data_IF_363200741326
#
_entry.id   IF_363200741326
#
_cell.length_a   1.000
_cell.length_b   1.000
_cell.length_c   1.000
_cell.angle_alpha   90.00
_cell.angle_beta   90.00
_cell.angle_gamma   90.00
#
_symmetry.space_group_name_H-M   'P 1'
#
loop_
_entity.id
_entity.type
_entity.pdbx_description
1 polymer ?
#
# COMPACT_ATOMS: atom_id res chain seq x y z
N UNK A 1 -15.94 10.44 -9.55
CA UNK A 1 -14.45 9.80 -10.12
C UNK A 1 -13.47 9.69 -8.53
N UNK A 2 -12.82 8.76 -8.53
CA UNK A 2 -12.29 8.69 -7.48
C UNK A 2 -10.89 10.03 -7.19
N UNK A 3 -10.83 10.28 -6.30
CA UNK A 3 -9.91 11.55 -5.99
C UNK A 3 -8.08 10.97 -6.70
N UNK A 4 -8.36 9.72 -6.71
CA UNK A 4 -6.34 9.34 -6.97
C UNK A 4 -6.31 9.11 -8.10
N UNK A 5 -7.54 8.96 -9.04
CA UNK A 5 -7.32 9.06 -10.69
C UNK A 5 -7.31 10.55 -11.15
N UNK A 6 -7.03 11.68 -10.09
CA UNK A 6 -6.78 12.69 -10.03
C UNK A 6 -5.28 13.47 -10.23
N UNK A 7 -4.87 12.98 -9.15
CA UNK A 7 -3.57 13.31 -8.54
C UNK A 7 -2.11 12.86 -9.67
N UNK A 8 -1.74 13.69 -9.68
CA UNK A 8 -0.10 13.47 -10.48
C UNK A 8 0.89 12.42 -9.87
N UNK A 9 0.90 11.33 -10.41
CA UNK A 9 1.83 10.45 -9.23
C UNK A 9 3.26 11.57 -9.05
N UNK A 10 4.03 12.42 -10.03
CA UNK A 10 5.30 13.12 -10.15
C UNK A 10 4.93 14.27 -8.95
N UNK A 11 3.85 14.84 -8.25
CA UNK A 11 3.95 15.76 -7.31
C UNK A 11 3.60 15.04 -6.13
N UNK A 12 2.54 13.52 -6.33
CA UNK A 12 2.48 12.47 -5.05
C UNK A 12 4.25 11.91 -4.32
N UNK A 13 4.74 11.76 -5.38
CA UNK A 13 6.40 11.24 -5.47
C UNK A 13 7.35 12.39 -4.64
N UNK A 14 7.03 13.68 -5.21
CA UNK A 14 7.83 14.94 -4.65
C UNK A 14 7.25 15.33 -3.85
N UNK A 15 6.11 15.24 -3.07
CA UNK A 15 5.58 15.29 -1.53
C UNK A 15 6.31 14.27 -0.31
N UNK A 16 6.18 12.83 -0.80
CA UNK A 16 6.28 11.49 -0.31
C UNK A 16 7.81 11.65 -0.27
N UNK A 17 8.49 12.07 -0.67
CA UNK A 17 10.25 12.47 -0.65
C UNK A 17 10.76 13.42 -0.43
N UNK A 18 10.45 14.51 -0.06
CA UNK A 18 10.78 15.74 0.82
C UNK A 18 11.46 15.67 1.95
N UNK A 19 12.28 15.98 2.78
CA UNK A 19 13.49 16.29 3.96
C UNK A 19 12.94 15.94 4.92
N UNK A 20 11.85 17.04 4.90
CA UNK A 20 10.54 16.91 6.02
C UNK A 20 9.23 15.75 6.11
N UNK A 21 9.07 15.13 4.82
CA UNK A 21 8.28 14.25 5.07
C UNK A 21 8.97 12.88 5.32
N UNK A 22 9.68 12.71 3.89
CA UNK A 22 10.46 11.30 4.07
C UNK A 22 9.68 9.66 4.02
N UNK A 23 8.70 10.11 3.79
CA UNK A 23 7.64 8.92 3.31
C UNK A 23 8.20 8.00 2.83
N UNK A 24 8.46 8.34 1.53
CA UNK A 24 9.04 7.74 -0.15
C UNK A 24 10.32 6.80 0.46
N UNK A 25 11.03 7.07 1.11
CA UNK A 25 12.30 6.42 1.67
C UNK A 25 11.95 5.39 2.75
N UNK A 26 11.41 5.84 3.55
CA UNK A 26 10.95 4.78 4.83
C UNK A 26 10.20 3.72 3.72
N UNK A 27 8.95 4.02 3.11
CA UNK A 27 8.34 2.93 2.84
C UNK A 27 9.11 1.78 1.51
N UNK A 28 9.73 2.75 1.01
CA UNK A 28 10.94 1.81 0.32
C UNK A 28 11.70 0.73 0.90
N UNK A 29 12.25 1.03 2.15
CA UNK A 29 13.19 -0.05 3.04
C UNK A 29 12.05 -1.07 3.47
N UNK A 30 10.83 -0.58 3.97
CA UNK A 30 9.58 -1.03 4.33
C UNK A 30 9.33 -2.27 3.30
N UNK A 31 8.90 -1.83 2.30
CA UNK A 31 8.77 -2.57 0.82
C UNK A 31 9.81 -4.10 0.84
N UNK A 32 11.26 -3.24 0.89
CA UNK A 32 11.97 -4.70 1.07
C UNK A 32 11.77 -5.50 2.06
N UNK A 33 11.63 -5.26 3.19
CA UNK A 33 11.53 -5.72 4.87
C UNK A 33 10.45 -6.91 3.96
N UNK A 34 9.41 -6.50 3.56
CA UNK A 34 7.64 -6.98 3.17
C UNK A 34 7.86 -8.21 2.20
N UNK A 35 8.78 -7.50 1.09
CA UNK A 35 9.10 -8.70 0.08
C UNK A 35 9.86 -9.86 0.62
N UNK A 36 10.98 -9.66 1.78
CA UNK A 36 12.11 -10.82 1.87
C UNK A 36 11.68 -11.94 2.98
N UNK A 37 10.58 -11.11 3.91
CA UNK A 37 10.31 -11.80 5.04
C UNK A 37 9.46 -13.11 4.91
N UNK A 38 8.53 -13.26 4.00
CA UNK A 38 7.67 -14.79 4.28
C UNK A 38 8.14 -15.38 2.62
N UNK A 39 8.02 -16.79 2.90
CA UNK A 39 8.77 -18.02 2.05
C UNK A 39 7.38 -17.94 0.63
N UNK A 40 6.96 -17.09 0.41
CA UNK A 40 6.17 -16.79 -0.96
C UNK A 40 6.96 -16.61 -2.26
N UNK A 41 6.04 -17.03 -2.70
CA UNK A 41 6.44 -16.63 -5.01
C UNK A 41 5.09 -15.91 -5.36
N UNK A 42 4.08 -15.62 -4.77
CA UNK A 42 3.58 -14.48 -5.36
C UNK A 42 2.52 -13.63 -4.57
N UNK A 43 2.50 -12.29 -4.79
CA UNK A 43 2.45 -11.33 -4.13
C UNK A 43 1.45 -10.71 -4.83
N UNK A 44 0.57 -9.99 -4.02
CA UNK A 44 -0.18 -8.43 -4.56
C UNK A 44 0.10 -7.56 -3.66
N UNK A 45 -0.04 -5.96 -4.52
CA UNK A 45 0.72 -5.23 -4.12
C UNK A 45 -0.43 -4.09 -4.19
N UNK A 46 -1.44 -3.87 -3.06
CA UNK A 46 -2.79 -3.29 -3.32
C UNK A 46 -2.43 -1.78 -3.37
N UNK A 47 -2.91 -0.77 -4.51
CA UNK A 47 -2.47 0.74 -4.65
C UNK A 47 -0.79 1.19 -4.34
N UNK A 48 -0.68 0.46 -5.81
CA UNK A 48 1.12 0.26 -6.11
C UNK A 48 1.84 1.60 -6.27
N UNK A 49 0.23 2.74 -6.81
CA UNK A 49 0.98 3.67 -7.30
C UNK A 49 2.07 4.16 -8.40
N UNK A 50 3.28 4.60 -8.10
CA UNK A 50 5.02 4.29 -8.79
C UNK A 50 5.44 3.49 -8.40
N UNK A 51 5.31 2.36 -7.92
CA UNK A 51 5.82 1.27 -7.48
C UNK A 51 7.09 0.93 -6.77
N UNK A 52 7.23 2.00 -5.35
CA UNK A 52 8.50 2.18 -5.04
C UNK A 52 8.59 1.11 -4.13
N UNK A 53 9.88 0.62 -3.87
CA UNK A 53 10.64 -0.67 -3.59
C UNK A 53 10.03 -1.92 -4.29
N UNK A 54 9.59 -1.73 -5.83
CA UNK A 54 9.80 -2.75 -6.54
C UNK A 54 11.41 -3.55 -6.89
N UNK A 55 11.93 -2.45 -7.44
CA UNK A 55 13.55 -2.86 -6.94
C UNK A 55 13.92 -4.01 -6.19
N UNK A 56 13.46 -3.76 -5.16
CA UNK A 56 13.75 -5.20 -4.51
C UNK A 56 13.32 -6.50 -4.37
N UNK A 57 12.49 -6.61 -5.81
CA UNK A 57 11.99 -7.74 -5.81
C UNK A 57 12.98 -8.84 -6.61
N UNK A 58 13.33 -9.72 -5.63
CA UNK A 58 13.90 -11.25 -5.86
C UNK A 58 13.39 -12.17 -7.16
N UNK A 59 14.18 -11.96 -8.59
CA UNK A 59 13.73 -12.63 -9.41
C UNK A 59 13.79 -14.08 -9.30
N UNK A 60 14.11 -14.67 -8.26
CA UNK A 60 14.47 -15.85 -7.93
C UNK A 60 13.65 -16.55 -7.52
N UNK A 61 13.12 -15.82 -6.42
CA UNK A 61 12.20 -15.95 -5.71
C UNK A 61 10.62 -16.10 -5.78
N UNK A 62 10.59 -14.77 -6.60
CA UNK A 62 9.47 -14.42 -6.95
C UNK A 62 8.78 -15.07 -8.43
N UNK A 63 7.86 -15.66 -8.35
CA UNK A 63 7.30 -16.06 -9.67
C UNK A 63 6.23 -15.40 -10.41
N UNK A 64 5.79 -14.43 -9.44
CA UNK A 64 4.32 -13.64 -9.95
C UNK A 64 4.34 -12.32 -8.74
N UNK A 65 3.96 -11.04 -9.64
CA UNK A 65 3.79 -9.96 -8.26
C UNK A 65 2.36 -9.26 -9.77
N UNK A 66 1.33 -8.97 -8.53
CA UNK A 66 0.18 -8.40 -9.31
C UNK A 66 0.61 -6.57 -8.41
N UNK A 67 0.82 -5.88 -9.34
CA UNK A 67 0.74 -4.19 -9.12
C UNK A 67 -0.82 -4.14 -9.21
N UNK A 68 -1.75 -3.72 -8.31
CA UNK A 68 -3.02 -3.30 -8.17
C UNK A 68 -3.51 -1.40 -7.92
N UNK A 69 -3.49 -1.25 -8.85
CA UNK A 69 -4.51 0.47 -8.80
C UNK A 69 -5.39 0.74 -9.62
N UNK A 70 -6.28 1.91 -8.75
CA UNK A 70 -7.44 2.46 -9.45
C UNK A 70 -6.66 3.43 -10.99
N UNK A 71 -5.22 4.02 -10.68
CA UNK A 71 -5.19 5.41 -11.49
C UNK A 71 -4.44 4.35 -12.54
N UNK A 72 -4.42 4.47 -14.13
CA UNK A 72 -3.96 3.56 -15.07
C UNK A 72 -2.54 4.55 -15.30
N UNK A 73 -2.92 5.81 -15.09
CA UNK A 73 -1.43 6.50 -15.49
C UNK A 73 -0.22 5.87 -14.41
N UNK A 74 -0.51 5.74 -13.19
CA UNK A 74 0.42 5.07 -11.93
C UNK A 74 0.98 3.71 -13.08
N UNK A 75 0.30 2.51 -13.19
CA UNK A 75 0.04 1.68 -13.50
C UNK A 75 1.05 1.78 -14.64
N UNK A 76 0.69 2.42 -15.81
CA UNK A 76 1.72 2.48 -16.90
C UNK A 76 3.26 2.85 -16.53
N UNK A 77 3.22 4.36 -15.55
CA UNK A 77 4.46 4.55 -15.34
C UNK A 77 5.18 3.18 -14.87
N UNK A 78 4.76 2.05 -13.60
CA UNK A 78 4.86 0.96 -13.06
C UNK A 78 5.57 0.04 -14.34
N UNK A 79 4.61 0.22 -15.31
CA UNK A 79 5.11 -0.90 -16.55
C UNK A 79 6.02 -0.81 -16.96
N UNK A 80 6.43 0.73 -17.23
CA UNK A 80 7.51 1.13 -17.77
C UNK A 80 9.05 0.99 -16.78
N UNK A 81 8.76 1.66 -15.93
CA UNK A 81 9.68 1.54 -15.06
C UNK A 81 10.43 0.17 -14.37
N UNK A 82 9.67 -0.69 -14.01
CA UNK A 82 9.88 -2.09 -13.84
C UNK A 82 9.67 -3.16 -15.05
N UNK A 83 10.15 -2.67 -16.69
CA UNK A 83 9.93 -3.38 -17.24
C UNK A 83 10.88 -4.60 -17.41
N UNK A 84 12.27 -4.72 -16.75
CA UNK A 84 13.18 -5.81 -16.78
C UNK A 84 12.36 -7.09 -16.10
N UNK A 85 11.38 -6.45 -15.11
CA UNK A 85 10.72 -7.66 -14.36
C UNK A 85 10.36 -8.50 -15.23
N UNK A 86 9.72 -8.40 -16.38
CA UNK A 86 8.74 -8.84 -17.18
C UNK A 86 7.58 -9.60 -17.22
N UNK A 87 7.52 -11.28 -16.93
CA UNK A 87 6.60 -11.89 -16.79
C UNK A 87 5.87 -11.76 -15.25
N UNK A 88 7.16 -11.57 -14.74
CA UNK A 88 6.91 -11.38 -12.94
C UNK A 88 5.86 -10.39 -12.68
N UNK A 89 5.99 -9.20 -13.03
CA UNK A 89 5.38 -7.83 -13.03
C UNK A 89 3.93 -8.01 -13.63
N UNK A 90 2.86 -8.29 -13.24
CA UNK A 90 1.50 -7.94 -13.90
C UNK A 90 0.69 -7.03 -13.58
N UNK A 91 0.16 -5.45 -13.90
CA UNK A 91 -0.36 -4.10 -13.42
C UNK A 91 -1.64 -4.25 -13.64
N UNK A 92 -2.53 -4.47 -13.06
CA UNK A 92 -4.33 -4.54 -13.22
C UNK A 92 -4.62 -3.33 -12.58
N UNK A 93 -5.31 -2.84 -13.39
CA UNK A 93 -6.57 -1.52 -13.09
C UNK A 93 -8.04 -2.55 -12.68
N UNK A 94 -8.04 -1.89 -11.09
CA UNK A 94 -8.66 -2.84 -10.32
C UNK A 94 -9.71 -1.55 -9.32
N UNK A 95 -10.59 -1.05 -9.33
CA UNK A 95 -11.23 -0.48 -8.17
C UNK A 95 -12.01 -1.74 -6.99
N UNK A 96 -10.92 -1.75 -6.40
CA UNK A 96 -11.62 -3.23 -4.72
C UNK A 96 -12.39 -2.59 -4.05
N UNK A 97 -12.85 -1.13 -4.05
CA UNK A 97 -14.17 -1.10 -3.83
C UNK A 97 -15.53 -1.57 -4.25
N UNK A 98 -15.22 -1.83 -5.53
CA UNK A 98 -16.57 -2.26 -6.59
C UNK A 98 -16.04 -3.26 -7.51
N UNK A 99 -14.63 -4.05 -7.55
CA UNK A 99 -14.41 -4.80 -8.47
C UNK A 99 -13.37 -6.42 -7.88
N UNK A 100 -13.71 -5.68 -6.65
CA UNK A 100 -12.65 -6.83 -6.20
C UNK A 100 -12.73 -8.47 -6.62
N UNK A 101 -13.47 -8.91 -7.23
CA UNK A 101 -14.23 -10.17 -7.84
C UNK A 101 -12.93 -10.54 -8.77
N UNK A 102 -12.46 -9.39 -9.23
CA UNK A 102 -10.95 -9.98 -10.30
C UNK A 102 -9.94 -10.35 -9.66
N UNK A 103 -9.92 -9.74 -8.18
CA UNK A 103 -8.32 -10.34 -7.81
C UNK A 103 -7.72 -11.24 -7.95
N UNK A 104 -6.83 -11.43 -8.33
CA UNK A 104 -6.24 -12.72 -7.83
C UNK A 104 -5.55 -13.43 -6.69
N UNK A 105 -5.49 -14.83 -7.12
CA UNK A 105 -5.10 -15.60 -5.87
C UNK A 105 -3.53 -15.38 -5.23
N UNK A 106 -3.39 -14.88 -4.59
CA UNK A 106 -1.84 -14.77 -4.37
C UNK A 106 -1.43 -15.27 -2.58
N UNK A 107 -0.34 -15.22 -1.98
CA UNK A 107 0.40 -15.60 -1.12
C UNK A 107 0.80 -15.04 0.16
N UNK A 108 0.85 -13.87 -0.21
CA UNK A 108 0.86 -12.15 0.25
C UNK A 108 0.02 -11.09 0.12
N UNK A 109 -0.04 -10.60 0.09
CA UNK A 109 -0.82 -9.33 -0.03
C UNK A 109 0.30 -8.17 1.12
N UNK A 110 0.02 -6.89 0.07
CA UNK A 110 1.11 -6.39 0.52
C UNK A 110 0.29 -4.71 0.33
N UNK A 111 -0.36 -4.26 1.45
CA UNK A 111 -0.60 -2.78 1.69
C UNK A 111 -0.41 -1.73 2.23
N UNK A 112 0.65 -0.52 1.68
CA UNK A 112 0.76 0.35 2.08
C UNK A 112 0.33 1.71 1.84
N UNK A 113 0.04 2.29 3.10
CA UNK A 113 -0.70 3.51 3.37
C UNK A 113 -1.85 3.75 2.37
N UNK A 114 -2.91 2.30 2.08
CA UNK A 114 -3.93 2.22 1.31
C UNK A 114 -5.19 1.82 1.96
N UNK A 115 -4.66 1.54 2.89
CA UNK A 115 -6.34 0.94 3.77
C UNK A 115 -7.57 2.40 4.53
N UNK A 116 -6.07 3.46 4.44
CA UNK A 116 -7.01 4.82 4.67
C UNK A 116 -7.84 5.02 3.72
N UNK A 117 -7.59 4.89 2.44
CA UNK A 117 -8.27 5.25 1.81
C UNK A 117 -10.03 4.31 1.18
N UNK A 118 -9.67 3.36 1.34
CA UNK A 118 -10.63 2.19 1.42
C UNK A 118 -11.73 1.36 2.10
N UNK A 119 -10.83 1.66 3.24
CA UNK A 119 -11.30 1.75 4.79
C UNK A 119 -11.30 -0.29 4.84
N UNK A 120 -11.64 -0.31 6.28
CA UNK A 120 -11.36 -1.96 6.93
C UNK A 120 -12.25 -2.22 6.11
N UNK A 121 -13.50 -2.33 5.90
CA UNK A 121 -14.71 -3.52 5.38
C UNK A 121 -14.23 -3.81 3.72
N UNK A 122 -13.73 -2.80 2.93
CA UNK A 122 -13.69 -3.17 1.46
C UNK A 122 -11.80 -4.13 1.41
N UNK A 123 -11.44 -3.28 2.23
CA UNK A 123 -9.83 -4.65 2.55
C UNK A 123 -9.97 -5.81 3.47
N UNK A 124 -11.06 -6.24 4.02
CA UNK A 124 -11.27 -7.28 4.48
C UNK A 124 -11.87 -8.20 3.52
N UNK A 125 -12.63 -7.64 2.31
CA UNK A 125 -13.14 -8.14 1.47
C UNK A 125 -11.86 -8.97 0.07
N UNK A 126 -11.29 -7.83 0.15
CA UNK A 126 -10.45 -8.07 -1.18
C UNK A 126 -9.56 -9.50 -0.40
N UNK A 127 -8.96 -9.13 1.19
CA UNK A 127 -7.80 -10.29 1.49
C UNK A 127 -8.95 -11.33 1.69
N UNK A 128 -9.97 -11.56 1.70
CA UNK A 128 -10.16 -12.96 1.33
C UNK A 128 -10.57 -13.31 0.63
N UNK A 129 -10.68 -12.27 -0.92
CA UNK A 129 -10.90 -12.65 -2.14
C UNK A 129 -9.30 -13.48 -2.86
N UNK A 130 -8.36 -12.51 -2.40
CA UNK A 130 -7.19 -12.90 -2.91
C UNK A 130 -6.67 -14.34 -2.00
N UNK A 131 -7.13 -14.81 -1.47
CA UNK A 131 -6.85 -16.23 -0.29
C UNK A 131 -5.73 -15.87 -0.18
N UNK A 132 -4.90 -14.91 0.52
CA UNK A 132 -3.52 -14.71 0.93
C UNK A 132 -3.25 -15.34 1.94
N UNK A 133 -2.18 -16.16 2.45
CA UNK A 133 -1.66 -16.80 4.14
C UNK A 133 -1.28 -15.78 4.85
N UNK A 134 -0.58 -14.81 3.92
CA UNK A 134 0.23 -13.70 4.60
C UNK A 134 -0.47 -12.24 4.00
N UNK A 135 -0.25 -11.19 5.10
CA UNK A 135 -1.23 -9.69 5.25
C UNK A 135 0.05 -8.86 5.54
N UNK A 136 1.10 -7.87 4.98
CA UNK A 136 1.81 -6.92 5.17
C UNK A 136 1.37 -5.69 4.78
N UNK A 137 1.01 -4.78 5.81
CA UNK A 137 0.29 -3.50 5.33
C UNK A 137 1.05 -2.39 6.29
N UNK A 138 0.87 -1.50 5.84
CA UNK A 138 1.68 -0.06 6.56
C UNK A 138 0.86 0.79 6.50
N UNK A 139 0.38 1.43 7.64
CA UNK A 139 -0.74 2.73 8.23
C UNK A 139 -0.08 3.78 8.70
N UNK A 140 -0.55 5.04 8.77
CA UNK A 140 0.48 5.98 8.82
C UNK A 140 -0.37 6.63 10.35
N UNK A 141 -0.20 6.41 11.16
CA UNK A 141 -0.82 6.95 12.41
C UNK A 141 -0.29 8.88 12.78
N UNK A 142 -1.53 9.29 12.70
CA UNK A 142 -1.04 11.21 12.92
C UNK A 142 -1.01 11.22 14.52
N UNK A 143 -0.10 12.43 14.65
CA UNK A 143 0.14 12.78 16.27
C UNK A 143 -0.91 13.99 15.96
N UNK A 144 -1.27 14.59 14.96
CA UNK A 144 -2.57 15.54 15.14
C UNK A 144 -3.20 15.28 14.32
N UNK A 145 -4.62 15.17 14.78
CA UNK A 145 -5.87 14.81 13.84
C UNK A 145 -6.19 15.61 12.63
N UNK A 146 -6.12 16.98 13.01
CA UNK A 146 -6.57 17.92 11.69
C UNK A 146 -5.54 18.16 10.70
N UNK A 147 -4.13 17.95 11.23
CA UNK A 147 -3.39 17.48 9.91
C UNK A 147 -2.92 16.03 9.36
N UNK A 148 -3.55 14.88 8.50
CA UNK A 148 -3.15 13.78 8.35
C UNK A 148 -2.07 14.26 7.19
N UNK A 149 -2.16 15.40 6.03
CA UNK A 149 -1.40 15.58 5.22
C UNK A 149 -0.26 16.18 5.60
N UNK A 150 1.24 16.06 5.37
CA UNK A 150 2.13 16.69 5.76
C UNK A 150 2.30 17.98 5.12
N UNK A 151 2.98 19.48 6.10
CA UNK A 151 2.72 20.90 5.23
C UNK A 151 4.04 20.34 3.89
N UNK A 152 3.64 20.90 2.66
CA UNK A 152 4.64 20.94 1.89
C UNK A 152 4.08 22.06 0.91
N UNK A 153 5.07 22.44 -0.48
CA UNK A 153 4.54 23.27 -1.77
C UNK A 153 3.34 22.48 -2.30
N UNK A 154 3.20 21.10 -2.28
CA UNK A 154 2.18 20.08 -2.85
C UNK A 154 1.00 19.80 -2.13
N UNK A 155 0.68 20.43 -0.77
CA UNK A 155 -0.26 20.07 -0.14
C UNK A 155 -1.83 20.28 -0.45
N UNK A 156 -2.05 21.03 -1.34
CA UNK A 156 -3.22 21.25 -2.16
C UNK A 156 -3.60 20.48 -3.00
N UNK A 157 -2.37 19.26 -3.90
CA UNK A 157 -2.41 18.70 -4.72
C UNK A 157 -3.54 17.40 -3.71
N UNK A 158 -3.76 17.35 -2.89
CA UNK A 158 -4.51 16.33 -1.50
C UNK A 158 -5.47 16.44 -1.27
N UNK A 159 -6.12 18.42 -1.60
CA UNK A 159 -7.60 18.60 -1.04
C UNK A 159 -8.94 17.11 -1.08
N UNK A 160 -8.74 16.98 -2.36
CA UNK A 160 -9.79 16.13 -2.90
C UNK A 160 -9.77 14.85 -2.14
N UNK A 161 -8.41 14.38 -1.48
CA UNK A 161 -8.62 13.27 -0.73
C UNK A 161 -9.51 13.26 0.64
N UNK A 162 -9.48 14.20 1.25
CA UNK A 162 -10.55 14.53 2.13
C UNK A 162 -11.91 13.61 2.33
N UNK A 163 -12.12 13.97 1.56
CA UNK A 163 -13.51 13.27 1.34
C UNK A 163 -13.63 11.77 1.11
N UNK A 164 -12.57 11.02 0.85
CA UNK A 164 -12.03 9.37 1.24
C UNK A 164 -11.05 8.87 2.20
N UNK A 165 -10.52 9.76 2.90
CA UNK A 165 -9.59 9.69 3.34
C UNK A 165 -10.02 8.74 5.12
N UNK A 166 -9.05 8.15 5.70
CA UNK A 166 -9.72 8.03 7.27
C UNK A 166 -8.81 7.69 7.90
N UNK A 167 -8.85 8.15 9.56
CA UNK A 167 -8.11 8.06 10.25
C UNK A 167 -7.43 6.29 10.77
N UNK A 168 -6.48 6.00 10.81
CA UNK A 168 -6.66 4.60 10.90
C UNK A 168 -5.78 4.16 12.90
N UNK A 169 -6.49 3.32 13.05
CA UNK A 169 -6.02 2.65 14.36
C UNK A 169 -5.78 1.25 14.04
N UNK A 170 -4.02 0.99 14.92
CA UNK A 170 -3.88 -0.05 14.65
C UNK A 170 -4.95 -1.68 15.60
N UNK A 171 -5.09 -1.07 16.54
CA UNK A 171 -6.45 -2.37 17.63
C UNK A 171 -7.58 -2.34 16.48
N UNK A 172 -8.00 -1.49 15.90
CA UNK A 172 -9.10 -1.09 15.02
C UNK A 172 -8.92 -2.03 13.60
N UNK A 173 -7.62 -1.78 13.28
CA UNK A 173 -7.33 -2.41 12.42
C UNK A 173 -7.37 -4.43 12.52
N UNK A 174 -6.27 -4.81 13.77
CA UNK A 174 -6.26 -6.03 14.06
C UNK A 174 -7.28 -6.61 14.36
N UNK A 175 -8.62 -5.60 15.00
CA UNK A 175 -9.73 -6.45 15.61
C UNK A 175 -10.41 -7.10 14.02
N UNK A 176 -9.74 -5.76 12.66
CA UNK A 176 -11.09 -6.51 11.53
C UNK A 176 -10.28 -7.43 11.05
N UNK A 177 -8.57 -7.33 11.04
CA UNK A 177 -8.64 -8.90 10.35
C UNK A 177 -8.66 -10.47 11.30
N UNK A 178 -8.63 -10.04 12.31
CA UNK A 178 -9.32 -11.29 13.09
C UNK A 178 -10.29 -11.84 13.24
N UNK A 179 -11.42 -10.96 12.55
CA UNK A 179 -12.62 -11.40 12.06
C UNK A 179 -13.14 -12.05 11.03
N UNK A 180 -11.78 -11.67 10.04
CA UNK A 180 -11.80 -12.36 8.85
C UNK A 180 -10.41 -14.06 9.41
N UNK A 181 -10.36 -14.07 10.58
CA UNK A 181 -9.55 -15.59 10.40
C UNK A 181 -7.88 -15.40 10.88
N UNK A 182 -7.45 -13.79 10.22
CA UNK A 182 -5.93 -13.36 10.58
C UNK A 182 -5.65 -13.02 11.71
N UNK A 183 -4.36 -13.73 12.44
CA UNK A 183 -3.87 -13.24 13.66
C UNK A 183 -2.87 -12.00 13.08
N UNK A 184 -2.55 -11.36 14.39
CA UNK A 184 -1.08 -10.57 14.15
C UNK A 184 0.45 -11.66 14.19
N UNK A 185 1.53 -11.39 13.85
CA UNK A 185 2.49 -11.84 14.01
C UNK A 185 3.52 -10.58 14.17
N UNK A 186 3.30 -9.79 13.80
CA UNK A 186 4.30 -8.74 13.59
C UNK A 186 4.08 -7.18 14.19
N UNK A 187 4.38 -6.35 14.84
CA UNK A 187 4.01 -5.24 14.53
C UNK A 187 5.37 -4.40 14.56
N UNK A 188 5.88 -3.36 14.15
CA UNK A 188 6.93 -2.39 14.03
C UNK A 188 6.50 -1.03 13.78
N UNK A 189 6.97 -0.03 14.92
CA UNK A 189 6.79 1.56 14.41
C UNK A 189 7.83 1.95 13.93
N UNK A 190 8.04 2.99 12.87
CA UNK A 190 8.85 3.91 12.14
C UNK A 190 8.42 5.33 12.38
N UNK A 191 9.25 6.10 13.04
CA UNK A 191 8.92 7.61 13.13
C UNK A 191 9.69 8.54 11.90
N UNK A 192 8.43 9.55 11.49
CA UNK A 192 9.53 9.95 10.45
C UNK A 192 9.48 11.14 11.11
N UNK A 193 10.42 12.54 10.50
CA UNK A 193 10.91 13.52 10.93
C UNK A 193 9.77 14.63 11.37
N UNK A 194 8.23 14.23 10.77
CA UNK A 194 7.07 15.33 10.86
C UNK A 194 6.50 15.20 11.93
N UNK A 195 6.82 14.19 13.02
CA UNK A 195 6.31 13.81 14.27
C UNK A 195 5.05 12.64 13.69
N UNK A 196 4.87 12.01 12.51
CA UNK A 196 3.65 10.92 12.35
C UNK A 196 5.00 9.77 12.43
N UNK A 197 3.97 8.68 12.32
CA UNK A 197 4.75 7.14 12.68
C UNK A 197 3.54 6.39 11.40
N UNK A 198 4.94 5.45 10.48
CA UNK A 198 4.33 4.85 10.20
C UNK A 198 4.37 3.06 11.07
N UNK A 199 3.56 2.38 11.22
CA UNK A 199 3.15 1.27 11.63
C UNK A 199 3.62 -0.34 10.62
N UNK A 200 3.83 -0.56 10.49
CA UNK A 200 3.68 -2.41 9.93
C UNK A 200 3.58 -3.05 10.86
N UNK A 201 2.43 -3.82 10.57
CA UNK A 201 1.45 -5.05 10.92
C UNK A 201 1.44 -6.07 9.67
N UNK A 202 1.78 -7.16 10.59
CA UNK A 202 1.71 -8.17 9.32
C UNK A 202 1.18 -9.33 10.42
N UNK A 203 0.09 -9.94 9.27
CA UNK A 203 -0.82 -11.21 9.88
C UNK A 203 -1.00 -12.28 8.62
N UNK A 204 -0.83 -13.24 9.55
CA UNK A 204 -1.06 -14.69 8.97
C UNK A 204 -2.85 -15.57 9.63
N UNK A 205 -2.55 -16.31 8.53
CA UNK A 205 -3.98 -17.00 8.90
C UNK A 205 -3.36 -18.70 8.57
#
# INVERSE_FOLDING_TARGET
MNPWEEISLDDYEKHMSLDSVKQLQAMNELMKIQLETYPVTTAAVFGIAGGNGLEHVDQKKYKKIYGIDINEEYLSTVRERYSYLGDILECRRIDLASESDDLPNVELVIANLFIEYVGYTVFKKAVIKSGARYVSCIIQINTDEEDWVSDSPYLHVFDGLDAVHKQMDKKALTKAMNEIGYRQIKVDEYPLPNGKKLILLDYER
#
